data_IF_468505642330
#
_entry.id   IF_468505642330
#
_cell.length_a   1.000
_cell.length_b   1.000
_cell.length_c   1.000
_cell.angle_alpha   90.00
_cell.angle_beta   90.00
_cell.angle_gamma   90.00
#
_symmetry.space_group_name_H-M   'P 1'
#
loop_
_entity.id
_entity.type
_entity.pdbx_description
1 polymer ?
#
# COMPACT_ATOMS: atom_id res chain seq x y z
N UNK A 1 -61.88 -0.66 55.93
CA UNK A 1 -60.61 -1.46 56.56
C UNK A 1 -59.46 -1.07 56.39
N UNK A 2 -58.29 0.09 56.96
CA UNK A 2 -57.02 -0.07 56.63
C UNK A 2 -56.56 -0.52 54.95
N UNK A 3 -55.12 0.46 54.93
CA UNK A 3 -54.41 1.34 55.23
C UNK A 3 -53.73 2.04 54.19
N UNK A 4 -53.93 3.51 55.08
CA UNK A 4 -52.62 4.76 53.53
C UNK A 4 -51.00 4.57 54.25
N UNK A 5 -50.13 5.45 53.62
CA UNK A 5 -49.75 6.15 52.89
C UNK A 5 -48.12 6.43 52.74
N UNK A 6 -47.54 6.46 51.81
CA UNK A 6 -46.49 7.26 51.97
C UNK A 6 -46.15 8.20 50.21
N UNK A 7 -46.87 9.99 50.96
CA UNK A 7 -46.16 10.73 49.40
C UNK A 7 -45.04 11.40 50.62
N UNK A 8 -43.68 11.36 49.85
CA UNK A 8 -42.74 12.19 50.62
C UNK A 8 -42.61 13.67 49.73
N UNK A 9 -42.61 14.91 50.25
CA UNK A 9 -42.45 16.23 50.05
C UNK A 9 -40.73 16.82 49.49
N UNK A 10 -41.26 17.66 47.99
CA UNK A 10 -39.71 18.17 48.03
C UNK A 10 -39.57 19.28 48.96
N UNK A 11 -38.07 19.26 49.54
CA UNK A 11 -37.22 20.01 50.26
C UNK A 11 -36.67 20.90 49.13
N UNK A 12 -36.65 22.51 48.93
CA UNK A 12 -36.09 23.28 48.37
C UNK A 12 -35.04 24.21 49.37
N UNK A 13 -33.87 23.67 49.63
CA UNK A 13 -32.81 24.77 50.23
C UNK A 13 -32.41 25.51 49.26
N UNK A 14 -32.16 27.15 49.99
CA UNK A 14 -31.63 27.91 48.82
C UNK A 14 -29.87 28.19 49.34
N UNK A 15 -29.40 28.56 48.77
CA UNK A 15 -27.61 28.41 48.82
C UNK A 15 -27.51 30.44 47.81
N UNK A 16 -26.87 30.80 48.95
CA UNK A 16 -26.61 32.36 48.86
C UNK A 16 -25.12 32.17 47.80
N UNK A 17 -25.74 33.41 47.13
CA UNK A 17 -24.71 34.03 45.82
C UNK A 17 -23.47 34.48 46.59
N UNK A 18 -22.47 34.16 46.58
CA UNK A 18 -21.29 34.58 46.52
C UNK A 18 -20.20 35.21 45.45
N UNK A 19 -20.47 36.02 44.98
CA UNK A 19 -20.12 36.57 43.69
C UNK A 19 -18.15 36.84 44.13
N UNK A 20 -17.39 35.81 44.00
CA UNK A 20 -15.61 35.66 44.14
C UNK A 20 -15.96 36.19 42.30
N UNK A 21 -15.62 37.26 42.32
CA UNK A 21 -14.67 38.02 41.21
C UNK A 21 -13.60 37.34 41.32
N UNK A 22 -13.40 35.62 40.35
CA UNK A 22 -12.20 34.88 39.51
C UNK A 22 -12.03 35.59 38.62
N UNK A 23 -11.11 36.37 37.97
CA UNK A 23 -10.71 36.60 36.74
C UNK A 23 -10.53 35.13 35.95
N UNK A 24 -11.31 35.00 35.07
CA UNK A 24 -10.36 33.86 34.48
C UNK A 24 -8.92 34.28 33.75
N UNK A 25 -7.62 33.55 34.54
CA UNK A 25 -6.36 33.86 33.42
C UNK A 25 -6.71 32.95 32.31
N UNK A 26 -7.19 33.22 31.71
CA UNK A 26 -6.86 32.84 29.82
C UNK A 26 -5.23 32.76 29.96
N UNK A 27 -4.80 31.14 30.72
CA UNK A 27 -3.78 30.97 30.17
C UNK A 27 -3.47 30.43 28.56
N UNK A 28 -3.15 31.49 27.67
CA UNK A 28 -2.62 31.43 26.37
C UNK A 28 -1.71 30.77 26.19
N UNK A 29 -1.97 29.73 26.31
CA UNK A 29 -0.83 28.59 26.07
C UNK A 29 0.20 28.82 24.86
N UNK A 30 1.08 29.56 24.74
CA UNK A 30 1.65 29.56 23.51
C UNK A 30 2.35 28.75 23.01
N UNK A 31 2.08 28.35 21.80
CA UNK A 31 2.81 26.98 21.21
C UNK A 31 4.16 27.66 21.40
N UNK A 32 4.98 26.37 21.53
CA UNK A 32 6.53 26.43 21.31
C UNK A 32 6.57 26.68 20.09
N UNK A 33 7.68 27.59 20.30
CA UNK A 33 7.71 27.85 18.31
C UNK A 33 8.53 26.55 17.27
N UNK A 34 8.62 25.47 18.40
CA UNK A 34 9.35 24.57 18.14
C UNK A 34 8.97 22.76 17.71
N UNK A 35 7.72 22.96 18.20
CA UNK A 35 7.37 21.57 18.61
C UNK A 35 7.49 20.80 17.28
N UNK A 36 7.51 19.58 16.92
CA UNK A 36 7.20 18.97 15.23
C UNK A 36 5.81 18.74 15.62
N UNK A 37 5.76 19.61 13.65
CA UNK A 37 4.07 18.93 13.47
C UNK A 37 3.90 17.58 13.64
N UNK A 38 2.30 17.63 13.94
CA UNK A 38 1.94 16.01 14.11
C UNK A 38 2.03 15.67 12.11
N UNK A 39 2.13 14.10 12.29
CA UNK A 39 2.51 13.39 10.88
C UNK A 39 1.18 13.71 9.97
N UNK A 40 -0.04 13.70 11.18
CA UNK A 40 -1.50 13.50 10.37
C UNK A 40 -1.07 15.19 9.55
N UNK A 41 -0.40 16.26 9.74
CA UNK A 41 -0.78 17.24 9.22
C UNK A 41 -0.29 17.38 8.24
N UNK A 42 0.68 16.29 7.45
CA UNK A 42 0.91 16.15 6.37
C UNK A 42 0.45 14.93 5.76
N UNK A 43 -0.74 14.21 6.28
CA UNK A 43 -1.27 13.08 5.88
C UNK A 43 -2.10 13.54 4.28
N UNK A 44 -2.41 13.32 3.46
CA UNK A 44 -3.35 13.42 2.07
C UNK A 44 -4.67 12.69 2.43
N UNK A 45 -5.48 13.33 2.24
CA UNK A 45 -6.97 13.08 2.08
C UNK A 45 -6.82 12.02 0.60
N UNK A 46 -7.46 10.95 0.58
CA UNK A 46 -7.70 10.24 -0.87
C UNK A 46 -8.96 10.67 -1.48
N UNK A 47 -9.05 10.78 -2.86
CA UNK A 47 -9.74 11.95 -3.92
C UNK A 47 -10.41 10.63 -4.49
N UNK A 48 -10.28 9.68 -5.02
CA UNK A 48 -10.71 8.47 -6.42
C UNK A 48 -11.59 8.10 -5.87
N UNK A 49 -11.79 8.11 -4.24
CA UNK A 49 -13.01 6.92 -4.32
C UNK A 49 -12.45 5.04 -4.77
N UNK A 50 -11.62 5.23 -4.85
CA UNK A 50 -10.88 4.08 -5.21
C UNK A 50 -9.23 3.85 -4.35
N UNK A 51 -8.80 2.84 -5.47
CA UNK A 51 -7.26 3.19 -5.17
C UNK A 51 -6.48 4.43 -5.30
N UNK A 52 -5.87 5.00 -3.97
CA UNK A 52 -4.87 6.24 -4.42
C UNK A 52 -4.39 5.93 -3.56
N UNK A 53 -3.47 7.44 -2.87
CA UNK A 53 -2.49 7.62 -2.06
C UNK A 53 -2.70 8.69 -0.95
N UNK A 54 -4.01 8.46 -0.92
CA UNK A 54 -4.59 9.20 0.78
C UNK A 54 -4.94 8.25 1.58
N UNK A 55 -4.61 8.70 3.17
CA UNK A 55 -4.31 8.09 4.52
C UNK A 55 -5.72 7.65 5.20
N UNK A 56 -6.83 8.30 4.55
CA UNK A 56 -8.34 7.71 5.35
C UNK A 56 -9.07 6.72 4.07
N UNK A 57 -8.21 5.68 3.95
CA UNK A 57 -8.75 4.29 3.49
C UNK A 57 -9.84 3.71 3.65
N UNK A 58 -10.48 3.45 2.65
CA UNK A 58 -11.99 2.79 3.25
C UNK A 58 -11.79 1.25 3.54
N UNK A 59 -11.80 1.64 5.14
CA UNK A 59 -11.81 -0.37 5.28
C UNK A 59 -12.94 -1.27 5.16
N UNK A 60 -14.60 -0.38 4.55
CA UNK A 60 -15.20 -1.43 4.28
C UNK A 60 -15.14 -2.24 2.88
N UNK A 61 -14.37 -1.26 2.00
CA UNK A 61 -13.86 -1.70 0.21
C UNK A 61 -12.81 -2.40 0.74
N UNK A 62 -11.39 -1.90 0.84
CA UNK A 62 -9.93 -2.15 1.20
C UNK A 62 -10.06 -3.19 2.45
N UNK A 63 -9.12 -4.00 2.77
CA UNK A 63 -8.48 -5.00 3.66
C UNK A 63 -7.46 -4.39 4.15
N UNK A 64 -7.44 -4.56 5.98
CA UNK A 64 -6.68 -3.79 6.81
C UNK A 64 -5.44 -3.95 6.40
N UNK A 65 -4.63 -3.36 6.59
CA UNK A 65 -3.08 -3.86 6.38
C UNK A 65 -1.86 -4.49 7.10
N UNK A 66 -2.46 -4.35 8.32
CA UNK A 66 -2.30 -5.27 9.15
C UNK A 66 -2.26 -6.58 10.21
N UNK A 67 -1.59 -7.00 10.66
CA UNK A 67 -1.96 -8.70 11.47
C UNK A 67 -1.90 -9.81 10.17
N UNK A 68 -2.32 -10.87 10.42
CA UNK A 68 -2.63 -11.97 9.63
C UNK A 68 -3.20 -12.02 8.80
N UNK A 69 -3.26 -12.43 7.28
CA UNK A 69 -4.15 -13.04 6.72
C UNK A 69 -3.90 -13.82 5.80
N UNK A 70 -5.25 -14.83 6.44
CA UNK A 70 -5.12 -16.35 6.00
C UNK A 70 -5.93 -15.90 4.29
N UNK A 71 -4.96 -16.86 3.45
CA UNK A 71 -5.06 -16.76 2.11
C UNK A 71 -5.19 -18.29 1.85
N UNK A 72 -6.52 -19.12 0.97
CA UNK A 72 -6.79 -19.92 0.61
C UNK A 72 -5.75 -19.82 -0.87
N UNK A 73 -4.85 -20.66 -1.63
CA UNK A 73 -4.43 -20.38 -3.05
C UNK A 73 -5.59 -21.89 -3.40
N UNK A 74 -5.70 -21.84 -4.47
CA UNK A 74 -6.67 -22.33 -5.31
C UNK A 74 -5.73 -22.62 -6.39
N UNK A 75 -5.89 -23.95 -7.07
CA UNK A 75 -4.95 -24.45 -8.18
C UNK A 75 -6.11 -24.69 -9.72
N UNK A 76 -6.48 -24.03 -10.53
CA UNK A 76 -7.66 -24.44 -11.38
C UNK A 76 -6.74 -24.78 -12.81
N UNK A 77 -7.67 -25.51 -13.39
CA UNK A 77 -7.44 -26.16 -14.85
C UNK A 77 -8.55 -26.42 -15.71
N UNK A 78 -8.41 -25.92 -16.50
CA UNK A 78 -9.55 -25.97 -17.78
C UNK A 78 -9.64 -26.87 -19.22
N UNK A 79 -11.03 -27.18 -19.22
CA UNK A 79 -11.14 -28.27 -20.64
C UNK A 79 -10.57 -28.00 -21.73
N UNK A 80 -9.94 -27.15 -21.99
CA UNK A 80 -8.89 -26.59 -23.36
C UNK A 80 -7.72 -27.00 -22.91
N UNK A 81 -7.46 -26.63 -21.78
CA UNK A 81 -6.25 -26.18 -20.78
C UNK A 81 -6.08 -27.35 -19.54
N UNK A 82 -5.77 -28.74 -19.78
CA UNK A 82 -5.85 -29.43 -18.76
C UNK A 82 -3.97 -29.12 -17.84
N UNK A 83 -4.11 -29.46 -16.86
CA UNK A 83 -3.14 -29.78 -15.85
C UNK A 83 -2.34 -31.15 -16.15
N UNK A 84 -1.24 -31.41 -16.19
CA UNK A 84 -0.06 -32.51 -16.16
C UNK A 84 0.81 -32.49 -15.49
N UNK A 85 1.16 -31.38 -14.39
CA UNK A 85 1.89 -31.27 -12.91
C UNK A 85 1.49 -31.34 -11.96
N UNK A 86 2.09 -31.28 -10.75
CA UNK A 86 2.12 -31.01 -9.49
C UNK A 86 1.66 -29.52 -8.93
N UNK A 87 0.60 -29.11 -8.50
CA UNK A 87 0.04 -28.29 -7.68
C UNK A 87 1.87 -27.49 -6.55
N UNK A 88 1.93 -28.48 -6.47
CA UNK A 88 3.45 -27.92 -5.11
C UNK A 88 4.34 -26.98 -5.97
N UNK A 89 4.24 -27.03 -7.26
CA UNK A 89 5.56 -26.67 -8.08
C UNK A 89 4.88 -24.79 -8.01
N UNK A 90 3.69 -24.77 -8.38
CA UNK A 90 2.74 -23.46 -8.31
C UNK A 90 2.95 -22.79 -6.85
N UNK A 91 2.66 -23.93 -5.67
CA UNK A 91 2.61 -23.52 -4.60
C UNK A 91 4.03 -22.87 -3.65
N UNK A 92 5.36 -23.28 -4.44
CA UNK A 92 6.24 -23.07 -4.39
C UNK A 92 6.58 -22.05 -5.16
N UNK A 93 6.59 -21.14 -5.65
CA UNK A 93 6.82 -20.39 -6.65
C UNK A 93 6.58 -19.40 -6.00
N UNK A 94 5.18 -19.22 -5.45
CA UNK A 94 4.43 -18.22 -4.52
C UNK A 94 4.73 -18.01 -3.05
N UNK A 95 5.55 -18.94 -2.67
CA UNK A 95 5.49 -18.96 -1.15
C UNK A 95 6.62 -17.98 0.19
N UNK A 96 7.19 -17.34 -1.33
CA UNK A 96 8.32 -16.74 -0.71
C UNK A 96 7.71 -15.07 -0.61
N UNK A 97 6.42 -14.83 -1.30
CA UNK A 97 5.66 -13.87 -1.17
C UNK A 97 5.32 -13.47 0.51
N UNK A 98 5.22 -14.34 1.22
CA UNK A 98 5.18 -14.44 2.65
C UNK A 98 6.34 -13.87 3.37
N UNK A 99 7.28 -14.13 2.75
CA UNK A 99 8.57 -13.49 3.26
C UNK A 99 8.97 -11.78 2.85
N UNK A 100 8.40 -11.80 1.76
CA UNK A 100 8.44 -10.56 0.84
C UNK A 100 7.95 -10.07 1.52
N UNK A 101 6.66 -9.67 1.88
CA UNK A 101 6.08 -9.37 2.63
C UNK A 101 5.81 -8.77 3.98
N UNK A 102 6.47 -9.78 4.77
CA UNK A 102 6.98 -9.61 6.37
C UNK A 102 7.69 -8.93 6.11
N UNK A 103 8.95 -8.84 5.29
CA UNK A 103 10.26 -7.78 5.36
C UNK A 103 9.57 -6.34 4.92
N UNK A 104 8.78 -6.40 4.29
CA UNK A 104 8.41 -5.06 3.68
C UNK A 104 7.31 -4.11 4.79
N UNK A 105 6.95 -4.82 5.44
CA UNK A 105 6.20 -4.59 6.36
C UNK A 105 6.73 -4.43 7.89
N UNK A 106 7.85 -4.58 7.68
CA UNK A 106 8.72 -4.95 9.37
C UNK A 106 7.59 -5.81 10.22
N UNK A 107 7.07 -6.78 9.83
CA UNK A 107 6.47 -8.01 10.26
C UNK A 107 5.15 -7.63 10.84
N UNK A 108 4.46 -6.57 10.45
CA UNK A 108 3.40 -5.78 11.04
C UNK A 108 2.12 -6.57 9.67
N UNK A 109 2.20 -6.77 8.68
CA UNK A 109 1.57 -7.77 7.79
C UNK A 109 2.27 -9.54 7.39
N UNK A 110 1.25 -10.19 7.67
CA UNK A 110 1.81 -11.65 7.45
C UNK A 110 0.87 -12.54 6.43
N UNK A 111 1.01 -12.85 5.47
CA UNK A 111 0.21 -13.96 4.63
C UNK A 111 0.42 -15.55 5.63
N UNK A 112 -0.47 -15.66 5.19
CA UNK A 112 -0.72 -17.08 6.28
C UNK A 112 -1.28 -17.93 4.86
N UNK A 113 -0.40 -18.36 4.04
CA UNK A 113 -0.80 -19.27 2.78
C UNK A 113 -1.15 -20.37 2.97
N UNK A 114 -2.33 -20.92 2.19
CA UNK A 114 -2.57 -22.38 2.38
C UNK A 114 -2.87 -22.89 1.04
N UNK A 115 -2.49 -23.89 0.92
CA UNK A 115 -3.03 -24.30 -0.21
C UNK A 115 -3.54 -25.75 -0.46
N UNK A 116 -4.62 -25.65 -1.24
CA UNK A 116 -5.47 -26.68 -1.43
C UNK A 116 -4.54 -27.70 -2.32
N UNK A 117 -4.37 -28.24 -2.44
CA UNK A 117 -3.27 -29.01 -3.69
C UNK A 117 -4.15 -30.09 -4.37
N UNK A 118 -4.42 -29.55 -4.86
CA UNK A 118 -5.64 -29.88 -6.41
C UNK A 118 -5.79 -29.30 -7.13
N UNK A 119 -5.68 -30.15 -8.74
CA UNK A 119 -6.80 -29.13 -9.32
C UNK A 119 -8.46 -29.17 -9.25
N UNK A 120 -8.72 -27.77 -9.53
CA UNK A 120 -10.03 -27.19 -9.73
C UNK A 120 -10.08 -27.26 -10.64
N UNK A 121 -11.29 -28.26 -11.42
CA UNK A 121 -11.48 -27.84 -12.69
C UNK A 121 -12.65 -26.64 -13.11
N UNK A 122 -11.93 -25.88 -13.63
CA UNK A 122 -13.13 -25.02 -14.78
C UNK A 122 -14.21 -25.34 -15.48
N UNK A 123 -15.49 -24.80 -15.12
CA UNK A 123 -16.89 -25.14 -15.60
C UNK A 123 -15.98 -25.13 -17.53
N UNK A 124 -15.20 -24.13 -17.95
CA UNK A 124 -15.49 -23.37 -19.24
C UNK A 124 -14.00 -23.61 -19.49
N UNK A 125 -14.07 -23.09 -20.77
CA UNK A 125 -12.27 -23.23 -21.63
C UNK A 125 -11.94 -21.80 -21.23
N UNK A 126 -10.14 -21.87 -20.91
CA UNK A 126 -9.50 -20.67 -20.44
C UNK A 126 -9.79 -19.36 -21.20
N UNK A 127 -10.02 -19.75 -22.52
CA UNK A 127 -10.45 -18.07 -23.52
C UNK A 127 -11.28 -17.96 -23.45
N UNK A 128 -12.52 -18.49 -22.80
CA UNK A 128 -13.87 -18.14 -22.53
C UNK A 128 -13.91 -17.11 -21.42
N UNK A 129 -12.82 -16.67 -20.32
CA UNK A 129 -12.70 -15.88 -19.66
C UNK A 129 -12.08 -14.52 -20.46
N UNK A 130 -11.94 -14.34 -21.21
CA UNK A 130 -11.10 -13.06 -21.66
C UNK A 130 -9.98 -11.82 -21.19
N UNK A 131 -8.97 -12.88 -20.48
CA UNK A 131 -7.97 -12.88 -20.08
C UNK A 131 -7.17 -12.14 -20.75
N UNK A 132 -7.77 -10.53 -21.76
CA UNK A 132 -6.81 -9.66 -22.28
C UNK A 132 -6.47 -8.55 -21.59
N UNK A 133 -6.01 -7.28 -22.09
CA UNK A 133 -5.89 -6.11 -20.99
C UNK A 133 -7.12 -5.56 -21.10
N UNK A 134 -8.32 -5.92 -21.89
CA UNK A 134 -9.62 -5.12 -21.77
C UNK A 134 -10.59 -5.84 -20.45
N UNK A 135 -10.33 -6.89 -20.10
CA UNK A 135 -10.62 -7.69 -18.93
C UNK A 135 -11.81 -7.32 -17.87
N UNK A 136 -12.79 -6.89 -18.24
CA UNK A 136 -14.07 -6.50 -17.30
C UNK A 136 -14.15 -7.18 -15.76
N UNK A 137 -14.61 -6.19 -15.00
CA UNK A 137 -14.80 -6.03 -13.77
C UNK A 137 -15.71 -7.96 -13.68
N UNK A 138 -16.72 -7.88 -14.69
CA UNK A 138 -17.95 -8.86 -14.57
C UNK A 138 -17.25 -10.08 -14.74
N UNK A 139 -16.44 -10.29 -16.10
CA UNK A 139 -15.46 -11.01 -16.60
C UNK A 139 -14.62 -11.72 -15.45
N UNK A 140 -14.14 -10.94 -14.85
CA UNK A 140 -13.02 -11.15 -13.61
C UNK A 140 -14.07 -12.22 -12.51
N UNK A 141 -14.81 -11.43 -12.04
CA UNK A 141 -16.39 -11.93 -11.23
C UNK A 141 -16.43 -13.04 -11.24
N UNK A 142 -17.02 -13.42 -12.35
CA UNK A 142 -17.15 -14.53 -13.27
C UNK A 142 -16.45 -15.82 -12.83
N UNK A 143 -15.05 -15.20 -13.53
CA UNK A 143 -13.68 -16.54 -13.27
C UNK A 143 -13.42 -16.88 -12.06
N UNK A 144 -13.98 -15.93 -10.62
CA UNK A 144 -13.82 -16.12 -9.41
C UNK A 144 -14.74 -16.99 -9.22
N UNK A 145 -15.95 -16.42 -9.24
CA UNK A 145 -17.42 -17.09 -9.02
C UNK A 145 -16.80 -18.79 -9.62
N UNK A 146 -16.41 -18.83 -10.55
CA UNK A 146 -16.62 -20.21 -11.16
C UNK A 146 -15.09 -21.29 -10.31
N UNK A 147 -14.47 -20.50 -10.42
CA UNK A 147 -13.24 -21.12 -9.61
C UNK A 147 -13.72 -21.70 -8.57
N UNK A 148 -14.15 -20.50 -7.25
CA UNK A 148 -14.42 -20.82 -5.70
C UNK A 148 -16.00 -21.76 -5.94
N UNK A 149 -17.12 -21.90 -6.68
CA UNK A 149 -18.11 -22.79 -6.80
C UNK A 149 -17.53 -24.26 -7.00
N UNK A 150 -16.15 -24.14 -7.69
CA UNK A 150 -16.19 -25.81 -8.42
C UNK A 150 -14.85 -25.92 -6.72
N UNK A 151 -14.62 -24.84 -6.13
CA UNK A 151 -13.70 -25.78 -5.04
C UNK A 151 -14.53 -25.54 -3.52
N UNK A 152 -15.39 -25.11 -3.07
CA UNK A 152 -16.38 -25.15 -2.01
C UNK A 152 -16.78 -26.35 -1.83
N UNK A 153 -17.00 -27.52 -2.63
CA UNK A 153 -16.96 -28.88 -1.87
C UNK A 153 -16.08 -29.56 -0.90
N UNK A 154 -14.95 -28.88 -1.42
CA UNK A 154 -13.80 -29.24 -0.93
C UNK A 154 -12.73 -28.50 -0.03
N UNK A 155 -13.07 -26.91 0.32
CA UNK A 155 -12.52 -25.83 1.53
C UNK A 155 -13.58 -24.76 1.74
N UNK A 156 -13.40 -25.20 3.46
CA UNK A 156 -14.31 -24.23 4.05
C UNK A 156 -13.48 -22.49 3.91
N UNK A 157 -14.11 -21.84 2.93
CA UNK A 157 -14.04 -20.11 2.28
C UNK A 157 -14.01 -19.44 3.69
N UNK A 158 -15.21 -19.75 4.89
CA UNK A 158 -15.01 -19.08 6.15
C UNK A 158 -14.00 -18.77 7.20
N UNK A 159 -13.06 -19.76 6.38
CA UNK A 159 -11.45 -19.57 7.16
C UNK A 159 -10.26 -18.80 6.64
N UNK A 160 -10.86 -17.95 5.72
CA UNK A 160 -9.88 -17.36 5.06
C UNK A 160 -10.31 -16.01 4.49
N UNK A 161 -9.51 -14.98 4.60
CA UNK A 161 -9.48 -13.72 4.77
C UNK A 161 -9.56 -13.15 3.24
N UNK A 162 -8.93 -13.74 2.30
CA UNK A 162 -8.66 -13.82 0.87
C UNK A 162 -8.39 -14.58 0.07
N UNK A 163 -8.38 -14.92 -0.78
CA UNK A 163 -8.41 -15.96 -2.04
C UNK A 163 -7.66 -15.99 -2.96
N UNK A 164 -6.57 -16.59 -3.44
CA UNK A 164 -5.72 -16.91 -4.57
C UNK A 164 -6.20 -18.13 -5.79
N UNK A 165 -6.20 -17.54 -6.91
CA UNK A 165 -6.46 -18.62 -7.96
C UNK A 165 -5.16 -18.20 -9.07
N UNK A 166 -4.60 -19.70 -9.04
CA UNK A 166 -3.34 -19.74 -10.21
C UNK A 166 -3.94 -20.87 -10.66
N UNK A 167 -3.81 -20.33 -12.24
CA UNK A 167 -4.31 -21.28 -13.23
C UNK A 167 -2.85 -22.36 -14.08
N UNK A 168 -3.29 -23.25 -14.17
CA UNK A 168 -2.38 -24.07 -14.63
C UNK A 168 -1.64 -23.33 -15.79
N UNK A 169 0.19 -24.04 -15.92
CA UNK A 169 0.47 -22.99 -16.49
C UNK A 169 0.50 -23.79 -18.22
N UNK A 170 -0.64 -24.86 -18.96
CA UNK A 170 -0.88 -25.36 -19.89
C UNK A 170 -2.13 -23.74 -20.36
N UNK A 171 -2.41 -23.30 -19.36
CA UNK A 171 -3.54 -22.30 -20.00
C UNK A 171 -3.14 -21.20 -20.25
N UNK A 172 -2.27 -21.18 -20.92
CA UNK A 172 -1.81 -19.71 -22.06
C UNK A 172 -2.36 -18.36 -22.13
N UNK A 173 -4.07 -18.52 -22.11
CA UNK A 173 -4.86 -17.43 -22.45
C UNK A 173 -5.44 -16.95 -21.24
N UNK A 174 -5.19 -17.12 -19.90
CA UNK A 174 -4.84 -16.75 -18.81
C UNK A 174 -3.49 -15.83 -18.64
N UNK A 175 -3.38 -14.74 -19.38
CA UNK A 175 -1.90 -14.04 -19.56
C UNK A 175 -1.39 -12.88 -17.97
N UNK A 176 -2.36 -12.35 -17.14
CA UNK A 176 -2.25 -11.71 -16.38
C UNK A 176 -2.75 -12.05 -15.06
N UNK A 177 -1.77 -11.28 -14.19
CA UNK A 177 -2.43 -11.22 -12.77
C UNK A 177 -3.42 -9.61 -12.84
N UNK A 178 -4.56 -9.99 -11.88
CA UNK A 178 -5.64 -9.17 -11.28
C UNK A 178 -6.10 -9.16 -10.02
N UNK A 179 -6.21 -8.17 -9.37
CA UNK A 179 -6.63 -8.05 -8.22
C UNK A 179 -8.15 -8.09 -8.15
N UNK A 180 -8.97 -8.42 -7.24
CA UNK A 180 -10.03 -8.55 -7.24
C UNK A 180 -10.73 -7.79 -6.01
N UNK A 181 -11.85 -6.80 -6.13
CA UNK A 181 -11.84 -6.03 -4.95
C UNK A 181 -13.24 -6.06 -5.30
N UNK A 182 -14.37 -6.37 -4.35
CA UNK A 182 -15.99 -6.69 -4.60
C UNK A 182 -16.79 -5.06 -4.26
N UNK A 183 -16.75 -4.88 -6.12
CA UNK A 183 -17.73 -4.00 -5.97
C UNK A 183 -19.22 -4.31 -5.40
N UNK A 184 -20.22 -3.57 -4.50
CA UNK A 184 -21.00 -3.49 -3.96
C UNK A 184 -22.41 -3.59 -4.88
N UNK A 185 -21.97 -3.10 -6.12
CA UNK A 185 -22.93 -3.15 -7.04
C UNK A 185 -23.64 -4.41 -7.84
N UNK A 186 -22.02 -5.47 -7.54
CA UNK A 186 -22.51 -6.83 -8.19
C UNK A 186 -23.04 -7.64 -7.15
N UNK A 187 -23.33 -8.76 -7.87
CA UNK A 187 -24.21 -10.12 -6.88
C UNK A 187 -22.84 -10.62 -6.16
N UNK A 188 -21.42 -10.11 -6.91
CA UNK A 188 -20.42 -10.88 -5.79
C UNK A 188 -20.06 -12.29 -6.05
N UNK A 189 -19.64 -12.91 -5.58
CA UNK A 189 -18.74 -14.20 -4.53
C UNK A 189 -18.81 -14.52 -3.52
N UNK A 190 -20.26 -15.64 -2.97
CA UNK A 190 -20.22 -16.26 -1.56
C UNK A 190 -19.76 -17.53 -1.74
N UNK A 191 -19.55 -17.95 -1.31
CA UNK A 191 -18.80 -19.12 -0.57
C UNK A 191 -19.32 -19.77 1.17
N UNK A 192 -20.08 -20.79 1.50
CA UNK A 192 -19.65 -20.83 3.10
C UNK A 192 -20.56 -19.77 3.71
N UNK A 193 -21.58 -18.83 2.90
CA UNK A 193 -22.21 -18.29 4.11
C UNK A 193 -21.26 -16.52 4.14
N UNK A 194 -20.36 -16.54 3.54
CA UNK A 194 -19.18 -15.33 3.03
C UNK A 194 -19.17 -15.00 2.31
N UNK A 195 -19.30 -13.49 2.18
CA UNK A 195 -18.74 -12.74 0.93
C UNK A 195 -17.07 -12.73 0.63
N UNK A 196 -16.66 -13.22 -0.67
CA UNK A 196 -15.09 -13.13 -0.34
C UNK A 196 -15.48 -11.46 -1.39
N UNK A 197 -14.76 -10.88 -0.54
CA UNK A 197 -14.05 -9.57 -0.32
C UNK A 197 -12.72 -8.96 -1.73
N UNK A 198 -11.87 -10.11 -1.57
CA UNK A 198 -10.58 -9.93 -1.86
C UNK A 198 -10.19 -11.09 -2.63
N UNK A 199 -10.01 -11.24 -3.80
CA UNK A 199 -8.94 -12.01 -4.10
C UNK A 199 -8.08 -11.88 -5.28
N UNK A 200 -6.70 -12.66 -5.34
CA UNK A 200 -5.79 -12.37 -6.75
C UNK A 200 -5.90 -13.43 -7.47
N UNK A 201 -6.15 -12.96 -9.03
CA UNK A 201 -5.88 -13.98 -9.95
C UNK A 201 -4.28 -14.07 -10.38
N UNK A 202 -3.97 -15.86 -10.46
CA UNK A 202 -2.35 -15.03 -11.00
C UNK A 202 -2.39 -15.45 -12.46
N UNK A 203 -1.66 -14.50 -13.69
CA UNK A 203 -1.81 -15.03 -15.01
C UNK A 203 -0.57 -15.79 -15.13
N UNK A 204 -0.37 -15.76 -16.23
CA UNK A 204 1.44 -16.95 -16.86
C UNK A 204 2.63 -15.52 -16.58
N UNK A 205 2.15 -13.95 -16.22
CA UNK A 205 3.14 -14.04 -15.67
C UNK A 205 3.31 -13.34 -14.20
N UNK A 206 2.93 -14.72 -13.68
CA UNK A 206 3.58 -14.41 -12.49
C UNK A 206 5.14 -15.31 -12.66
N UNK A 207 5.23 -16.46 -13.80
CA UNK A 207 6.47 -16.99 -14.02
C UNK A 207 7.73 -16.34 -14.44
N UNK A 208 7.31 -14.99 -14.91
CA UNK A 208 8.29 -13.77 -15.06
C UNK A 208 8.55 -12.73 -14.12
N UNK A 209 7.03 -12.68 -13.19
CA UNK A 209 7.63 -11.51 -12.32
C UNK A 209 8.11 -12.47 -10.69
N UNK A 210 7.73 -13.79 -11.17
CA UNK A 210 8.21 -14.67 -9.32
C UNK A 210 6.87 -14.09 -8.03
N UNK A 211 7.10 -14.63 -7.19
CA UNK A 211 6.32 -14.40 -5.95
C UNK A 211 6.12 -12.92 -5.80
N UNK A 212 6.60 -11.69 -6.37
CA UNK A 212 7.08 -10.36 -6.08
C UNK A 212 5.38 -9.91 -6.60
N UNK A 213 4.76 -10.48 -7.68
CA UNK A 213 3.49 -10.25 -8.43
C UNK A 213 2.33 -10.56 -7.26
N UNK A 214 2.46 -11.63 -6.55
CA UNK A 214 1.27 -11.59 -4.98
C UNK A 214 1.81 -10.58 -4.11
N UNK A 215 2.91 -10.15 -3.97
CA UNK A 215 3.03 -8.99 -3.20
C UNK A 215 2.31 -7.26 -3.54
N UNK A 216 2.39 -7.03 -4.82
CA UNK A 216 1.99 -6.30 -5.97
C UNK A 216 0.39 -6.50 -5.76
N UNK A 217 -0.19 -7.27 -6.39
CA UNK A 217 -1.61 -7.60 -6.36
C UNK A 217 -1.98 -7.56 -4.62
N UNK A 218 -1.61 -8.65 -3.76
CA UNK A 218 -2.27 -8.28 -2.74
C UNK A 218 -2.43 -6.45 -1.89
N UNK A 219 -1.01 -5.35 -2.34
CA UNK A 219 -0.93 -4.26 -2.11
C UNK A 219 -2.54 -3.90 -2.61
N UNK A 220 -2.77 -3.85 -3.77
CA UNK A 220 -4.09 -3.50 -4.15
C UNK A 220 -5.64 -3.61 -2.96
N UNK A 221 -5.05 -4.90 -2.49
CA UNK A 221 -6.32 -5.31 -1.43
C UNK A 221 -6.43 -4.23 -0.82
N UNK A 222 -5.15 -3.45 -0.29
CA UNK A 222 -4.79 -2.70 0.72
C UNK A 222 -5.12 -1.35 0.47
N UNK A 223 -5.84 -1.10 -0.91
CA UNK A 223 -6.08 0.23 -1.45
C UNK A 223 -4.83 1.17 -1.63
N UNK A 224 -4.15 0.59 -2.44
CA UNK A 224 -2.43 0.84 -2.78
C UNK A 224 -2.59 1.19 -4.60
N UNK A 225 -2.54 1.73 -5.28
CA UNK A 225 -2.71 2.22 -6.71
C UNK A 225 -1.90 1.50 -7.56
N UNK A 226 -1.75 1.43 -8.87
CA UNK A 226 -0.58 1.29 -9.93
C UNK A 226 0.20 2.23 -10.19
N UNK A 227 1.79 2.28 -9.70
CA UNK A 227 2.64 3.69 -9.84
C UNK A 227 2.59 3.64 -11.43
N UNK A 228 2.78 2.74 -12.49
CA UNK A 228 3.22 2.52 -13.69
C UNK A 228 1.98 3.47 -14.52
N UNK A 229 1.97 3.58 -15.54
CA UNK A 229 1.49 4.03 -16.68
C UNK A 229 0.49 3.39 -17.64
N UNK A 230 -0.83 3.23 -17.93
CA UNK A 230 -1.24 2.78 -18.31
C UNK A 230 -1.32 3.93 -19.94
N UNK A 231 -0.63 4.28 -19.77
CA UNK A 231 -0.46 5.12 -21.72
C UNK A 231 0.98 5.37 -21.80
N UNK A 232 1.23 5.03 -22.53
CA UNK A 232 2.86 5.53 -23.29
C UNK A 232 4.08 4.46 -22.64
N UNK A 233 5.11 5.19 -22.06
CA UNK A 233 6.20 4.27 -21.27
C UNK A 233 5.55 3.68 -20.36
N UNK A 234 5.74 2.71 -19.94
CA UNK A 234 5.06 1.73 -18.39
C UNK A 234 5.34 2.19 -17.53
N UNK A 235 7.24 2.05 -17.48
CA UNK A 235 7.69 2.38 -15.85
C UNK A 235 8.33 3.84 -15.68
N UNK A 236 8.12 5.23 -16.70
CA UNK A 236 7.99 6.51 -16.49
C UNK A 236 7.76 7.14 -14.99
N UNK A 237 7.07 6.49 -14.40
CA UNK A 237 6.63 7.81 -13.16
C UNK A 237 7.51 6.62 -11.66
N UNK A 238 7.56 5.56 -11.62
CA UNK A 238 7.82 5.17 -10.26
C UNK A 238 9.09 4.28 -10.49
N UNK A 239 9.19 3.50 -11.61
CA UNK A 239 10.10 2.82 -12.22
C UNK A 239 10.32 1.81 -10.94
N UNK A 240 11.87 1.31 -11.04
CA UNK A 240 11.82 0.05 -9.92
C UNK A 240 11.65 -0.02 -8.74
N UNK A 241 11.69 1.63 -7.99
CA UNK A 241 11.64 2.28 -7.25
C UNK A 241 10.70 1.15 -5.67
N UNK A 242 9.29 1.03 -6.43
CA UNK A 242 8.17 0.39 -5.67
C UNK A 242 7.75 -0.55 -6.10
N UNK A 243 7.57 -1.57 -5.50
CA UNK A 243 6.77 -3.17 -6.41
C UNK A 243 5.32 -2.70 -7.06
N UNK A 244 4.44 -1.24 -6.78
CA UNK A 244 3.66 -1.04 -7.40
C UNK A 244 4.14 -0.19 -8.72
N UNK A 245 5.28 -0.39 -8.81
CA UNK A 245 5.67 0.71 -10.07
C UNK A 245 6.31 0.01 -11.14
N UNK A 246 7.52 -0.97 -10.53
CA UNK A 246 8.01 -2.11 -11.31
C UNK A 246 8.22 -3.64 -10.20
N UNK A 247 7.11 -4.18 -10.66
CA UNK A 247 7.52 -5.74 -9.75
C UNK A 247 9.09 -6.16 -10.13
N UNK A 248 9.48 -6.45 -11.35
CA UNK A 248 10.95 -6.35 -11.54
C UNK A 248 11.98 -5.99 -11.01
N UNK A 249 11.02 -4.12 -10.48
CA UNK A 249 12.65 -3.17 -9.88
C UNK A 249 13.94 -3.86 -9.41
N UNK A 250 14.79 -3.07 -9.10
CA UNK A 250 15.94 -3.60 -8.96
C UNK A 250 15.88 -3.19 -7.42
N UNK A 251 15.07 -2.22 -6.92
CA UNK A 251 14.48 -1.69 -5.62
C UNK A 251 13.14 -1.84 -5.62
N UNK A 252 12.52 -3.08 -5.59
CA UNK A 252 11.00 -3.10 -5.15
C UNK A 252 10.30 -2.46 -3.86
N UNK A 253 11.25 -2.41 -2.79
CA UNK A 253 10.68 -2.38 -1.46
C UNK A 253 8.69 -1.03 -1.73
N UNK A 254 7.94 -1.69 -0.88
CA UNK A 254 7.43 -0.19 -1.02
C UNK A 254 7.73 1.10 -0.52
N UNK A 255 7.45 1.99 -1.23
CA UNK A 255 7.72 3.48 -0.31
C UNK A 255 7.34 3.48 0.85
N UNK A 256 8.65 4.54 1.64
CA UNK A 256 7.94 4.97 2.79
C UNK A 256 6.95 5.26 3.03
N UNK A 257 5.88 6.55 1.98
CA UNK A 257 5.01 6.75 1.73
C UNK A 257 4.06 5.71 2.28
N UNK A 258 3.79 4.69 1.49
CA UNK A 258 3.09 3.36 1.35
C UNK A 258 3.25 2.49 2.74
N UNK A 259 4.34 1.91 2.94
CA UNK A 259 4.23 2.08 3.83
C UNK A 259 3.76 2.61 5.44
N UNK A 260 3.83 4.26 5.24
CA UNK A 260 3.20 5.07 6.33
C UNK A 260 1.25 5.12 5.88
N UNK A 261 1.20 5.12 4.42
CA UNK A 261 -0.55 4.68 4.23
C UNK A 261 -1.02 3.65 4.62
N UNK A 262 -0.26 2.46 4.90
CA UNK A 262 -0.71 1.12 5.18
C UNK A 262 -0.34 0.63 6.88
N UNK A 263 -0.36 1.51 7.73
CA UNK A 263 0.01 1.76 8.92
C UNK A 263 1.28 0.91 9.46
N UNK A 264 2.26 0.49 9.12
CA UNK A 264 3.53 -0.35 8.68
C UNK A 264 4.25 0.83 9.46
N UNK A 265 4.82 1.79 8.93
CA UNK A 265 5.44 3.11 9.70
C UNK A 265 4.52 4.06 10.59
N UNK A 266 4.94 3.84 11.85
CA UNK A 266 3.82 5.05 12.34
C UNK A 266 4.02 6.24 12.40
N UNK A 267 2.80 7.10 13.13
CA UNK A 267 3.29 8.61 12.60
C UNK A 267 4.96 9.37 13.48
N UNK A 268 4.96 8.68 14.21
CA UNK A 268 6.69 8.74 15.46
C UNK A 268 7.21 8.80 14.17
N UNK A 269 7.57 7.97 12.86
CA UNK A 269 8.42 8.28 12.04
C UNK A 269 8.16 9.02 11.01
N UNK A 270 7.18 9.56 10.89
CA UNK A 270 6.73 10.47 9.99
C UNK A 270 7.58 11.87 10.19
N UNK A 271 8.21 12.45 9.62
CA UNK A 271 8.83 14.07 10.08
C UNK A 271 7.92 14.68 9.16
N UNK A 272 6.80 15.74 9.45
CA UNK A 272 5.97 16.63 9.05
C UNK A 272 6.54 18.10 8.56
N UNK A 273 6.54 18.51 7.72
CA UNK A 273 6.36 19.96 7.55
C UNK A 273 5.38 20.45 6.37
N UNK A 274 3.90 21.16 7.36
CA UNK A 274 3.16 20.72 6.96
C UNK A 274 2.91 21.84 6.09
N UNK A 275 3.45 22.80 5.48
CA UNK A 275 3.68 24.18 4.62
C UNK A 275 5.07 24.74 4.65
N UNK A 276 4.70 26.02 4.75
CA UNK A 276 5.77 27.01 4.97
C UNK A 276 6.93 26.89 5.82
N UNK A 277 8.18 27.07 5.83
CA UNK A 277 9.16 27.04 6.82
C UNK A 277 10.53 25.45 6.42
N UNK A 278 11.07 25.21 7.57
CA UNK A 278 12.22 24.51 6.94
C UNK A 278 11.82 23.44 8.22
N UNK A 279 12.86 22.57 7.93
CA UNK A 279 12.88 20.99 9.00
C UNK A 279 14.24 20.65 8.26
N UNK A 280 15.06 20.04 9.26
CA UNK A 280 16.28 19.10 9.28
C UNK A 280 15.77 18.02 10.29
N UNK A 281 16.31 16.61 8.96
CA UNK A 281 15.45 15.29 9.95
C UNK A 281 16.87 14.32 9.62
N UNK A 282 16.83 13.85 10.25
CA UNK A 282 17.91 12.52 10.16
C UNK A 282 17.15 11.18 9.92
N UNK A 283 17.01 10.41 8.64
CA UNK A 283 16.52 9.38 8.25
C UNK A 283 17.02 8.36 8.73
N UNK A 284 16.31 7.30 8.84
CA UNK A 284 16.83 5.98 8.83
C UNK A 284 16.71 4.89 7.61
N UNK A 285 17.14 3.90 6.96
CA UNK A 285 16.86 3.76 5.81
C UNK A 285 15.43 2.65 5.99
N UNK A 286 14.45 2.69 4.89
CA UNK A 286 13.07 2.20 4.27
C UNK A 286 13.48 0.59 5.15
N UNK A 287 14.76 -0.23 4.70
CA UNK A 287 14.38 -1.15 4.75
C UNK A 287 15.20 -2.02 5.81
N UNK A 288 14.89 -1.18 6.98
CA UNK A 288 15.51 -1.49 8.20
C UNK A 288 14.22 -1.19 9.01
N UNK A 289 14.03 -2.23 10.21
CA UNK A 289 12.63 -0.97 11.36
C UNK A 289 13.29 0.08 12.48
N UNK A 290 12.36 0.53 12.67
CA UNK A 290 12.41 1.63 13.74
C UNK A 290 12.87 3.24 12.51
N UNK A 291 13.30 3.98 13.90
CA UNK A 291 13.41 5.18 13.70
C UNK A 291 12.72 6.07 12.62
N UNK A 292 13.10 7.22 12.14
CA UNK A 292 12.57 8.28 11.13
C UNK A 292 12.63 7.72 9.64
N UNK A 293 11.50 7.45 9.03
CA UNK A 293 11.27 6.93 7.86
C UNK A 293 11.63 7.30 6.32
N UNK A 294 10.41 8.70 6.56
CA UNK A 294 10.02 9.85 5.88
C UNK A 294 10.38 10.88 6.56
N UNK A 295 10.81 12.22 5.60
CA UNK A 295 10.28 13.58 5.68
C UNK A 295 9.44 13.52 4.86
N UNK A 296 8.07 14.24 4.85
CA UNK A 296 7.26 14.68 4.20
C UNK A 296 6.69 15.91 3.93
N UNK A 297 6.57 16.91 2.65
CA UNK A 297 6.65 18.54 2.70
C UNK A 297 5.24 18.27 2.27
N UNK A 298 4.45 19.13 3.09
CA UNK A 298 3.02 19.08 1.92
C UNK A 298 2.91 20.26 1.34
N UNK A 299 2.74 20.16 0.62
CA UNK A 299 2.67 21.70 -0.72
C UNK A 299 1.08 22.04 -0.86
N UNK A 300 -0.03 20.94 -0.95
CA UNK A 300 -1.25 21.49 -1.25
C UNK A 300 -2.20 20.46 -0.13
N UNK A 301 -3.64 20.58 -0.63
CA UNK A 301 -4.70 19.88 -0.03
C UNK A 301 -4.35 18.29 -0.79
N UNK A 302 -3.68 17.90 -1.71
CA UNK A 302 -3.40 16.26 -2.14
C UNK A 302 -2.06 16.36 -2.80
N UNK A 303 -1.14 17.37 -2.33
CA UNK A 303 -0.10 17.11 -2.81
C UNK A 303 0.95 17.67 -1.69
N UNK A 304 2.16 16.05 -1.84
CA UNK A 304 3.34 16.48 -1.20
C UNK A 304 4.35 16.34 -1.50
N UNK A 305 6.27 16.30 -1.24
CA UNK A 305 7.47 16.16 -1.42
C UNK A 305 7.18 15.38 -0.17
N UNK A 306 8.41 14.05 -0.58
CA UNK A 306 8.62 13.03 0.06
C UNK A 306 10.00 12.70 -0.42
N UNK A 307 10.60 12.76 1.10
CA UNK A 307 12.25 12.21 1.36
C UNK A 307 12.52 10.81 2.03
N UNK A 308 13.07 9.85 1.32
CA UNK A 308 13.29 8.67 2.54
C UNK A 308 14.81 8.45 2.17
N UNK A 309 15.41 7.53 3.00
CA UNK A 309 16.68 6.73 2.93
C UNK A 309 16.55 5.02 2.34
N UNK A 310 17.16 5.26 1.08
CA UNK A 310 17.64 4.24 0.62
C UNK A 310 18.67 2.96 0.74
N UNK A 311 18.90 2.04 0.60
CA UNK A 311 20.19 1.51 1.15
C UNK A 311 19.96 0.08 0.18
N UNK A 312 20.93 -0.99 -0.26
CA UNK A 312 20.60 -2.01 -1.13
C UNK A 312 20.73 -3.26 -0.29
N UNK A 313 19.33 -3.10 0.75
CA UNK A 313 19.35 -4.57 1.68
C UNK A 313 18.04 -4.78 1.44
N UNK A 314 17.73 -6.09 2.26
CA UNK A 314 16.25 -6.98 2.34
C UNK A 314 15.62 -6.87 0.68
N UNK A 315 14.78 -6.17 1.00
CA UNK A 315 14.16 -5.97 -0.82
C UNK A 315 14.33 -5.59 -2.01
N UNK A 316 15.25 -4.48 -1.22
CA UNK A 316 15.93 -3.70 -2.12
C UNK A 316 17.30 -3.98 -2.24
N UNK A 317 17.94 -5.35 -2.17
CA UNK A 317 19.37 -5.66 -1.65
C UNK A 317 20.14 -5.49 -3.51
N UNK A 318 19.36 -5.30 -4.86
CA UNK A 318 19.73 -5.06 -5.73
C UNK A 318 19.58 -4.10 -6.42
N UNK A 319 19.80 -2.95 -5.51
CA UNK A 319 19.62 -1.91 -5.86
C UNK A 319 20.60 -0.77 -6.83
N UNK A 320 20.37 -0.01 -7.71
CA UNK A 320 21.16 0.41 -8.79
C UNK A 320 22.00 1.79 -7.86
N UNK A 321 21.50 2.04 -7.18
CA UNK A 321 21.77 3.56 -6.57
C UNK A 321 21.25 3.08 -5.22
N UNK A 322 21.94 4.42 -4.30
CA UNK A 322 22.26 4.65 -2.64
C UNK A 322 21.74 5.95 -2.03
N UNK A 323 21.09 6.20 -0.99
CA UNK A 323 21.11 7.59 -0.82
C UNK A 323 19.41 8.12 -0.48
N UNK A 324 19.20 9.32 -0.99
CA UNK A 324 17.46 9.63 -1.11
C UNK A 324 17.31 9.58 -1.78
N UNK A 325 16.00 8.97 -1.90
CA UNK A 325 14.96 9.09 -2.57
C UNK A 325 13.90 10.28 -2.44
N UNK A 326 13.93 11.08 -3.39
CA UNK A 326 12.91 12.18 -3.89
C UNK A 326 11.51 11.85 -4.86
N UNK A 327 10.76 11.96 -4.34
CA UNK A 327 9.28 11.87 -5.14
C UNK A 327 8.36 12.68 -4.61
N UNK A 328 7.29 13.09 -5.52
CA UNK A 328 6.23 13.66 -5.23
C UNK A 328 5.06 12.98 -5.41
N UNK A 329 3.98 12.96 -4.46
CA UNK A 329 2.99 12.50 -3.91
C UNK A 329 1.59 13.28 -4.65
N UNK A 330 0.38 13.21 -5.45
CA UNK A 330 -0.27 13.78 -5.50
C UNK A 330 -1.77 12.27 -5.25
N UNK A 331 -2.70 12.73 -4.02
CA UNK A 331 -3.49 11.62 -4.11
C UNK A 331 -4.87 12.03 -4.74
N UNK A 332 -5.07 13.03 -5.84
CA UNK A 332 -6.35 13.40 -6.53
C UNK A 332 -5.34 12.74 -7.78
N UNK A 333 -4.61 12.27 -8.30
CA UNK A 333 -4.20 11.60 -9.78
C UNK A 333 -4.22 10.15 -9.42
N UNK A 334 -5.10 9.18 -10.15
CA UNK A 334 -5.90 8.01 -10.43
C UNK A 334 -4.45 6.95 -10.63
N UNK A 335 -4.79 5.93 -10.28
CA UNK A 335 -3.64 4.71 -10.43
C UNK A 335 -3.48 4.84 -12.41
N UNK A 336 -2.64 4.69 -12.34
CA UNK A 336 -2.12 4.37 -14.04
C UNK A 336 -1.35 5.49 -14.42
N UNK A 337 -2.26 6.75 -13.45
CA UNK A 337 -1.67 8.38 -14.18
C UNK A 337 -0.19 8.53 -13.55
N UNK A 338 0.02 8.12 -12.52
CA UNK A 338 1.62 8.64 -12.05
C UNK A 338 1.49 9.20 -10.92
N UNK A 339 0.92 8.73 -9.72
CA UNK A 339 0.40 9.32 -8.62
C UNK A 339 1.11 9.66 -7.58
N UNK A 340 2.64 8.86 -8.05
CA UNK A 340 3.85 9.08 -7.03
C UNK A 340 4.70 8.97 -8.32
N UNK A 341 5.74 10.23 -8.45
CA UNK A 341 7.07 10.59 -9.62
C UNK A 341 8.24 10.75 -8.48
N UNK A 342 8.66 9.83 -9.13
CA UNK A 342 10.56 9.63 -8.88
C UNK A 342 11.23 10.99 -9.50
N UNK A 343 11.68 11.30 -8.79
CA UNK A 343 12.55 12.63 -9.08
C UNK A 343 14.08 12.13 -9.14
N UNK A 344 14.48 12.32 -10.23
CA UNK A 344 15.47 11.65 -10.83
C UNK A 344 16.92 12.71 -10.39
N UNK A 345 17.61 12.29 -9.59
CA UNK A 345 18.78 13.23 -8.90
C UNK A 345 19.72 12.96 -10.33
N UNK A 346 19.95 12.09 -11.33
CA UNK A 346 21.41 11.86 -11.69
C UNK A 346 20.03 11.49 -13.26
N UNK A 347 20.02 12.21 -13.86
CA UNK A 347 19.10 11.92 -15.58
C UNK A 347 19.86 11.55 -16.83
N UNK A 348 20.96 12.03 -16.72
CA UNK A 348 22.61 11.96 -17.01
C UNK A 348 23.33 11.16 -17.36
N UNK A 349 23.06 10.78 -16.48
CA UNK A 349 24.06 9.20 -15.87
C UNK A 349 23.36 8.49 -16.53
N UNK A 350 24.43 7.55 -17.44
CA UNK A 350 24.41 6.53 -18.45
C UNK A 350 24.34 4.97 -17.07
N UNK A 351 22.99 4.68 -16.92
CA UNK A 351 22.85 3.08 -15.94
C UNK A 351 23.46 2.26 -16.16
N UNK A 352 24.36 1.46 -15.13
CA UNK A 352 24.70 0.12 -15.56
C UNK A 352 24.37 -0.74 -16.12
N UNK A 353 24.17 -1.91 -16.73
CA UNK A 353 23.95 -3.06 -17.65
C UNK A 353 22.92 -3.82 -16.45
N UNK A 354 21.17 -3.82 -16.68
CA UNK A 354 20.48 -4.49 -15.65
C UNK A 354 19.76 -3.28 -15.15
N UNK A 355 20.07 -1.99 -14.92
CA UNK A 355 19.49 -0.52 -14.71
C UNK A 355 18.67 -0.13 -15.16
N UNK A 356 17.75 1.23 -15.31
CA UNK A 356 17.06 2.48 -15.98
C UNK A 356 17.38 3.37 -15.81
N UNK A 357 17.19 4.24 -16.93
CA UNK A 357 17.77 5.65 -16.12
C UNK A 357 16.88 5.77 -14.74
N UNK A 358 16.25 5.65 -14.12
CA UNK A 358 15.00 6.18 -13.20
C UNK A 358 15.49 5.30 -11.82
N UNK A 359 16.34 3.97 -12.00
CA UNK A 359 16.90 3.58 -10.62
C UNK A 359 18.15 4.21 -10.48
N UNK A 360 18.76 5.29 -10.96
CA UNK A 360 19.83 6.31 -10.76
C UNK A 360 18.96 7.43 -10.14
N UNK A 361 18.15 7.54 -9.58
CA UNK A 361 17.27 8.85 -8.90
C UNK A 361 17.78 9.48 -7.34
N UNK A 362 18.45 7.96 -6.69
CA UNK A 362 18.84 8.67 -5.43
C UNK A 362 19.53 9.49 -5.42
N UNK A 363 19.57 10.84 -4.63
CA UNK A 363 20.49 11.82 -4.31
C UNK A 363 21.76 11.55 -3.38
N UNK A 364 22.93 11.94 -3.42
CA UNK A 364 23.69 11.53 -2.28
C UNK A 364 24.05 13.12 -1.08
N UNK A 365 25.03 13.42 -0.67
CA UNK A 365 25.08 14.20 0.66
C UNK A 365 25.92 15.35 -0.32
N UNK A 366 25.39 16.62 -0.27
CA UNK A 366 26.02 18.26 -1.30
C UNK A 366 24.63 18.05 -2.45
N UNK A 367 23.66 17.38 -2.90
CA UNK A 367 22.94 17.05 -4.10
C UNK A 367 21.74 18.22 -3.25
N UNK A 368 21.30 18.85 -3.93
CA UNK A 368 19.73 19.88 -3.47
C UNK A 368 18.97 19.36 -4.62
N UNK A 369 17.38 19.12 -4.57
CA UNK A 369 15.93 19.15 -4.77
C UNK A 369 15.79 20.67 -5.17
N UNK A 370 15.08 21.07 -6.02
CA UNK A 370 14.63 22.54 -5.62
C UNK A 370 13.31 22.60 -7.24
N UNK A 371 11.87 22.99 -6.53
CA UNK A 371 10.92 23.01 -7.37
C UNK A 371 10.73 24.44 -7.12
N UNK A 372 10.47 25.27 -8.37
CA UNK A 372 10.26 26.90 -8.11
C UNK A 372 8.46 26.87 -8.25
N UNK A 373 8.05 26.06 -8.55
CA UNK A 373 6.43 25.99 -8.83
C UNK A 373 5.67 26.38 -7.58
N UNK A 374 6.37 25.64 -6.68
CA UNK A 374 6.03 24.95 -5.36
C UNK A 374 6.40 25.80 -4.37
N UNK A 375 8.03 26.31 -4.69
CA UNK A 375 9.07 26.85 -3.58
C UNK A 375 9.68 26.12 -2.84
N UNK A 376 9.44 24.64 -3.21
CA UNK A 376 9.80 23.61 -2.29
C UNK A 376 11.30 23.31 -3.13
N UNK A 377 12.34 23.33 -1.85
CA UNK A 377 13.88 22.70 -1.74
C UNK A 377 13.65 21.79 -0.45
N UNK A 378 14.75 20.87 -1.23
CA UNK A 378 15.55 19.41 -0.24
C UNK A 378 17.10 19.54 -0.19
N UNK A 379 17.55 19.56 0.86
CA UNK A 379 18.94 19.34 0.61
C UNK A 379 19.39 18.06 1.26
N UNK A 380 20.15 17.57 0.52
CA UNK A 380 20.96 16.35 1.12
C UNK A 380 22.11 16.91 1.71
N UNK A 381 22.49 16.85 3.61
CA UNK A 381 22.96 17.17 4.21
C UNK A 381 24.03 16.34 4.61
N UNK A 382 23.96 15.33 5.10
CA UNK A 382 25.16 14.08 5.16
C UNK A 382 24.90 12.73 4.90
N UNK A 383 25.37 11.69 4.49
CA UNK A 383 24.75 10.08 4.81
C UNK A 383 25.86 9.47 4.92
N UNK A 384 25.61 8.26 5.89
CA UNK A 384 26.55 7.21 5.95
C UNK A 384 25.45 5.88 5.85
N UNK A 385 26.38 4.75 6.14
CA UNK A 385 25.71 3.43 6.05
C UNK A 385 24.05 3.10 7.05
N UNK A 386 24.32 3.86 8.44
CA UNK A 386 23.21 4.42 9.20
C UNK A 386 22.02 5.52 9.21
N UNK A 387 22.16 5.98 7.41
CA UNK A 387 21.35 6.90 6.98
C UNK A 387 21.16 8.21 6.46
N UNK A 388 20.36 8.82 6.06
CA UNK A 388 20.79 10.50 5.76
C UNK A 388 20.26 11.65 6.47
N UNK A 389 21.00 12.67 6.73
CA UNK A 389 20.44 13.95 7.01
C UNK A 389 19.83 14.95 6.07
N UNK A 390 18.66 15.21 5.79
CA UNK A 390 17.72 16.25 4.99
C UNK A 390 17.39 17.18 5.13
N UNK A 391 17.43 18.51 5.27
CA UNK A 391 16.58 19.41 4.97
C UNK A 391 15.39 20.10 3.90
N UNK A 392 14.01 19.74 4.40
CA UNK A 392 12.88 20.31 3.48
C UNK A 392 12.82 21.76 4.21
N UNK A 393 12.24 22.48 2.95
CA UNK A 393 12.20 23.79 3.10
C UNK A 393 11.44 24.35 1.93
N UNK A 394 10.02 25.26 2.48
CA UNK A 394 9.28 25.81 1.52
C UNK A 394 9.15 27.41 2.37
N UNK A 395 9.29 28.61 0.91
CA UNK A 395 9.42 29.64 0.66
C UNK A 395 8.09 30.08 1.06
#
# INVERSE_FOLDING_TARGET
MSALPTRLRPLAAAFALVTCLATPATSTATARPNSPAPAADCALPGKTGWTDEGHDTDGTRFQRPGGTHRVLTLFVDFPDARATDSTDAYATHLAPAADWMRRASYGRSRLALSSLHRWIRMPADSTSYGFERDLTFEAHEKYLRDAITAADPHADFSRYDMVYVVPTKAAAAITFSPTYLYDPTTPGVTADGRRIKWAVTFGQDMWRWGHKVAAHETGHTFGLPDLYSFTGSTHRYAGGWDVMGNIAGAAPQYLGWHSWKLGWTRDHQVACLPGTGRRTVRLSPVERPGGTKIAVLRTGETTAYVAESRRPEGNDQHACSTGVLLYKVDSATPTGEGPVRILNAHPATTPPTGCTQLDMAAYTPGQTFTDPDTGVRIDVLTGDTGGDTVRLSKG
#
